data_IF_393468551918
#
_entry.id   IF_393468551918
#
_cell.length_a   1.000
_cell.length_b   1.000
_cell.length_c   1.000
_cell.angle_alpha   90.00
_cell.angle_beta   90.00
_cell.angle_gamma   90.00
#
_symmetry.space_group_name_H-M   'P 1'
#
loop_
_entity.id
_entity.type
_entity.pdbx_description
1 polymer ?
#
# COMPACT_ATOMS: atom_id res chain seq x y z
N UNK A 1 -1.88 -21.64 -2.39
CA UNK A 1 -3.17 -20.76 -2.01
C UNK A 1 -4.43 -20.57 -2.18
N UNK A 2 -4.85 -19.93 -1.79
CA UNK A 2 -6.52 -20.38 -1.67
C UNK A 2 -6.81 -18.75 -2.86
N UNK A 3 -7.84 -19.03 -4.09
CA UNK A 3 -8.30 -18.04 -4.69
C UNK A 3 -9.15 -17.70 -3.80
N UNK A 4 -9.35 -16.14 -3.82
CA UNK A 4 -10.46 -15.41 -2.97
C UNK A 4 -11.13 -14.40 -4.82
N UNK A 5 -12.48 -14.78 -4.75
CA UNK A 5 -13.46 -14.00 -5.95
C UNK A 5 -14.12 -12.96 -5.24
N UNK A 6 -14.33 -11.69 -5.35
CA UNK A 6 -15.21 -11.10 -5.15
C UNK A 6 -16.31 -10.44 -6.17
N UNK A 7 -17.68 -10.87 -6.14
CA UNK A 7 -18.21 -10.59 -7.21
C UNK A 7 -19.47 -9.82 -6.84
N UNK A 8 -19.68 -9.76 -7.16
CA UNK A 8 -21.40 -8.18 -7.33
C UNK A 8 -21.77 -7.51 -8.48
N UNK A 9 -22.61 -6.46 -8.42
CA UNK A 9 -23.29 -5.88 -9.33
C UNK A 9 -22.32 -4.46 -9.81
N UNK A 10 -22.10 -4.17 -11.13
CA UNK A 10 -21.21 -3.00 -11.43
C UNK A 10 -21.18 -1.97 -10.30
N UNK A 11 -20.53 -1.42 -10.25
CA UNK A 11 -20.41 0.25 -9.41
C UNK A 11 -20.73 -0.09 -7.84
N UNK A 12 -20.26 -1.14 -7.38
CA UNK A 12 -20.85 -1.34 -5.89
C UNK A 12 -19.34 -0.99 -5.14
N UNK A 13 -18.74 -1.05 -5.51
CA UNK A 13 -17.18 -0.58 -5.38
C UNK A 13 -16.37 -1.25 -5.29
N UNK A 14 -16.25 -2.98 -5.73
CA UNK A 14 -15.70 -3.40 -5.70
C UNK A 14 -13.58 -3.08 -5.78
N UNK A 15 -14.19 -2.49 -7.53
CA UNK A 15 -12.65 -2.17 -7.74
C UNK A 15 -11.62 -0.83 -6.41
N UNK A 16 -12.25 -0.16 -5.77
CA UNK A 16 -11.69 0.86 -4.41
C UNK A 16 -11.23 0.33 -3.49
N UNK A 17 -11.64 -1.74 -3.32
CA UNK A 17 -10.91 -2.24 -2.54
C UNK A 17 -9.70 -2.27 -2.33
N UNK A 18 -8.71 -2.03 -4.16
CA UNK A 18 -7.38 -1.86 -3.72
C UNK A 18 -6.68 -0.18 -3.42
N UNK A 19 -8.05 0.32 -3.65
CA UNK A 19 -7.00 1.54 -3.53
C UNK A 19 -7.61 1.92 -2.04
N UNK A 20 -8.56 1.44 -0.98
CA UNK A 20 -8.49 1.11 0.34
C UNK A 20 -7.19 0.55 1.15
N UNK A 21 -6.63 -0.86 0.30
CA UNK A 21 -5.31 -0.98 0.95
C UNK A 21 -4.42 -1.00 0.63
N UNK A 22 -4.03 -0.13 -1.23
CA UNK A 22 -2.72 0.80 -0.63
C UNK A 22 -2.40 1.78 -0.40
N UNK A 23 -3.77 2.89 0.72
CA UNK A 23 -3.98 3.63 1.10
C UNK A 23 -3.56 3.30 2.80
N UNK A 24 -3.86 2.50 3.16
CA UNK A 24 -3.85 1.78 4.50
C UNK A 24 -2.44 0.88 4.43
N UNK A 25 -1.37 0.84 3.08
CA UNK A 25 -0.62 0.43 3.18
C UNK A 25 0.96 1.52 3.11
N UNK A 26 0.23 2.89 2.98
CA UNK A 26 1.18 3.95 3.39
C UNK A 26 1.08 4.58 1.95
N UNK A 27 0.49 4.55 0.88
CA UNK A 27 -0.23 5.38 0.28
C UNK A 27 -0.16 7.06 0.49
N UNK A 28 0.63 7.79 -0.79
CA UNK A 28 0.85 9.29 -0.89
C UNK A 28 -0.81 9.65 -0.32
N UNK A 29 -0.96 9.26 -1.52
CA UNK A 29 -2.62 9.83 -1.91
C UNK A 29 -3.87 8.74 -1.74
N UNK A 30 -5.21 8.92 -1.28
CA UNK A 30 -6.38 8.36 -1.38
C UNK A 30 -6.58 7.83 -3.14
N UNK A 31 -6.85 6.86 -3.88
CA UNK A 31 -7.13 6.18 -4.86
C UNK A 31 -8.84 5.51 -4.84
N UNK A 32 -9.51 6.22 -4.06
CA UNK A 32 -11.14 5.77 -3.76
C UNK A 32 -11.85 7.00 -4.42
N UNK A 33 -12.83 6.87 -5.23
CA UNK A 33 -13.35 7.85 -5.94
C UNK A 33 -14.03 8.21 -5.05
N UNK A 34 -14.82 9.34 -5.16
CA UNK A 34 -15.58 10.58 -4.45
C UNK A 34 -16.99 9.55 -4.34
N UNK A 35 -17.56 9.62 -3.55
CA UNK A 35 -19.05 9.10 -3.28
C UNK A 35 -19.48 8.83 -1.87
N UNK A 36 -20.26 7.64 -1.77
CA UNK A 36 -21.06 7.26 -0.39
C UNK A 36 -20.17 7.06 0.48
N UNK A 37 -19.29 5.88 0.44
CA UNK A 37 -18.24 5.71 0.85
C UNK A 37 -17.16 6.76 1.62
N UNK A 38 -16.82 7.75 0.83
CA UNK A 38 -15.91 8.74 1.60
C UNK A 38 -16.40 9.70 2.64
N UNK A 39 -18.05 9.97 1.79
CA UNK A 39 -18.36 10.96 2.79
C UNK A 39 -18.79 10.14 4.12
N UNK A 40 -18.81 8.69 4.32
CA UNK A 40 -20.06 8.30 5.30
C UNK A 40 -18.49 7.92 6.30
N UNK A 41 -17.41 7.52 5.77
CA UNK A 41 -16.32 7.01 6.22
C UNK A 41 -15.43 7.87 6.90
N UNK A 42 -14.83 7.67 8.11
CA UNK A 42 -13.71 8.39 8.72
C UNK A 42 -12.48 7.72 8.61
N UNK A 43 -12.83 6.06 8.57
CA UNK A 43 -11.12 5.83 8.76
C UNK A 43 -11.60 4.54 7.89
N UNK A 44 -10.53 3.97 7.40
CA UNK A 44 -10.41 2.63 6.26
C UNK A 44 -9.18 1.99 7.31
N UNK A 45 -9.67 0.56 7.36
CA UNK A 45 -9.07 -0.31 8.08
C UNK A 45 -8.47 -1.25 7.44
N UNK A 46 -7.85 -2.49 8.30
CA UNK A 46 -7.06 -3.64 7.34
C UNK A 46 -7.04 -4.56 8.89
N UNK A 47 -7.38 -5.75 8.85
CA UNK A 47 -6.66 -6.96 10.08
C UNK A 47 -5.95 -7.65 8.88
N UNK A 48 -4.64 -7.59 9.26
CA UNK A 48 -3.51 -8.32 8.83
C UNK A 48 -3.26 -9.47 9.56
N UNK A 49 -2.98 -10.69 8.63
CA UNK A 49 -2.24 -12.00 9.57
C UNK A 49 -0.74 -11.71 8.69
N UNK A 50 0.20 -11.62 10.18
CA UNK A 50 1.47 -11.51 10.09
C UNK A 50 2.50 -12.70 10.61
N UNK A 51 3.92 -12.79 10.28
CA UNK A 51 3.96 -14.10 10.99
C UNK A 51 4.22 -14.18 12.87
N UNK A 52 4.05 -12.95 12.80
CA UNK A 52 3.87 -12.92 14.55
C UNK A 52 2.49 -12.51 15.32
N UNK A 53 1.75 -12.53 14.60
CA UNK A 53 0.42 -12.87 15.26
C UNK A 53 -0.38 -11.56 14.21
N UNK A 54 -1.19 -11.34 15.02
CA UNK A 54 -2.16 -10.31 13.90
C UNK A 54 -1.90 -8.60 14.34
N UNK A 55 -2.22 -7.78 13.07
CA UNK A 55 -1.95 -6.13 13.15
C UNK A 55 -3.05 -5.76 12.47
N UNK A 56 -3.60 -4.78 13.51
CA UNK A 56 -4.56 -3.83 13.03
C UNK A 56 -4.56 -2.37 12.09
N UNK A 57 -3.88 -2.20 11.34
CA UNK A 57 -4.03 -0.86 10.74
C UNK A 57 -5.39 0.21 10.36
N UNK A 58 -5.36 1.09 10.80
CA UNK A 58 -6.81 1.76 9.88
C UNK A 58 -5.79 3.39 10.05
N UNK A 59 -6.43 4.05 8.88
CA UNK A 59 -6.26 5.39 8.27
C UNK A 59 -7.07 6.31 8.05
N UNK A 60 -6.77 7.70 8.46
CA UNK A 60 -7.72 8.22 8.68
C UNK A 60 -7.75 9.03 7.41
N UNK A 61 -9.30 9.07 6.82
CA UNK A 61 -9.21 9.66 5.54
C UNK A 61 -9.43 11.73 5.77
N UNK A 62 -8.77 11.68 4.24
CA UNK A 62 -8.93 13.57 4.59
C UNK A 62 -10.03 13.55 4.62
N UNK A 63 -10.30 15.25 5.10
CA UNK A 63 -11.06 16.04 5.43
C UNK A 63 -11.60 16.79 4.02
N UNK A 64 -12.80 17.05 3.60
CA UNK A 64 -13.01 17.42 2.45
C UNK A 64 -12.33 16.89 1.00
N UNK A 65 -11.68 18.01 0.32
CA UNK A 65 -11.37 17.67 -0.95
C UNK A 65 -10.01 17.28 -0.99
N UNK A 66 -9.49 17.01 0.10
CA UNK A 66 -7.92 16.64 0.39
C UNK A 66 -7.67 14.73 -0.32
N UNK A 67 -6.58 14.89 -0.64
CA UNK A 67 -5.91 13.87 -0.75
C UNK A 67 -5.30 12.94 0.01
N UNK A 68 -4.99 13.36 1.52
CA UNK A 68 -4.14 12.77 2.12
C UNK A 68 -4.13 13.02 3.51
N UNK A 69 -4.27 11.86 4.62
CA UNK A 69 -3.80 12.53 5.79
C UNK A 69 -2.93 11.34 6.43
N UNK A 70 -2.62 12.19 7.64
CA UNK A 70 -1.41 11.61 8.37
C UNK A 70 -1.58 10.55 9.71
N UNK A 71 -2.80 10.75 9.94
CA UNK A 71 -3.09 9.99 11.05
C UNK A 71 -3.45 8.68 10.73
N UNK A 72 -2.52 7.70 10.94
CA UNK A 72 -2.74 6.28 11.20
C UNK A 72 -2.90 5.62 12.55
N UNK A 73 -3.50 4.75 12.93
CA UNK A 73 -3.84 4.02 13.81
C UNK A 73 -3.32 2.23 13.40
N UNK A 74 -2.24 2.16 14.87
CA UNK A 74 -1.84 0.75 14.64
C UNK A 74 -1.82 -0.28 15.93
N UNK A 75 -2.44 -1.48 15.80
CA UNK A 75 -2.50 -2.57 16.80
C UNK A 75 -1.90 -3.61 16.56
N UNK A 76 -0.99 -4.57 17.26
CA UNK A 76 -0.35 -5.95 17.08
C UNK A 76 -0.53 -6.40 18.44
N UNK A 77 -1.19 -7.46 18.48
CA UNK A 77 -0.82 -8.70 19.26
C UNK A 77 -1.27 -9.67 18.96
N UNK A 78 -0.87 -11.11 19.22
CA UNK A 78 -1.31 -12.49 18.71
C UNK A 78 -2.47 -12.66 18.29
N UNK A 79 -3.85 -12.20 18.47
CA UNK A 79 -4.99 -11.76 17.89
C UNK A 79 -5.43 -9.86 18.29
N UNK A 80 -6.21 -9.38 17.28
CA UNK A 80 -6.92 -8.36 17.24
C UNK A 80 -8.13 -8.04 17.34
N UNK A 81 -8.85 -7.89 17.86
CA UNK A 81 -10.11 -7.36 18.13
C UNK A 81 -10.21 -5.97 17.16
N UNK A 82 -11.24 -6.24 16.13
CA UNK A 82 -11.08 -4.53 15.47
C UNK A 82 -11.99 -3.73 16.66
N UNK A 83 -11.01 -2.62 16.73
CA UNK A 83 -11.60 -1.45 17.35
C UNK A 83 -13.05 -0.73 16.82
N UNK A 84 -13.63 -0.22 17.71
CA UNK A 84 -14.21 0.63 17.82
C UNK A 84 -14.31 2.01 17.59
N UNK A 85 -15.08 2.53 16.39
CA UNK A 85 -14.57 3.70 15.83
C UNK A 85 -14.25 5.02 16.61
N UNK A 86 -14.45 5.26 17.67
CA UNK A 86 -14.62 6.24 18.36
C UNK A 86 -13.52 5.53 19.59
N UNK A 87 -12.50 4.87 19.62
CA UNK A 87 -11.04 4.49 19.75
C UNK A 87 -9.89 4.61 19.09
N UNK A 88 -10.08 4.90 17.76
CA UNK A 88 -9.49 5.23 16.84
C UNK A 88 -8.90 6.55 16.60
N UNK A 89 -7.64 6.53 17.07
CA UNK A 89 -7.23 8.11 17.42
C UNK A 89 -4.96 7.69 16.55
N UNK A 90 -4.70 8.59 16.21
CA UNK A 90 -3.55 8.69 15.68
C UNK A 90 -2.24 7.70 16.43
N UNK A 91 -1.83 6.94 15.99
CA UNK A 91 -0.45 6.30 17.12
C UNK A 91 1.09 6.04 16.14
N UNK A 92 0.50 6.62 14.88
CA UNK A 92 1.98 6.58 13.98
C UNK A 92 1.38 7.49 12.70
N UNK A 93 2.93 7.77 11.66
CA UNK A 93 2.34 8.59 10.86
C UNK A 93 2.75 7.53 9.52
N UNK A 94 2.61 7.84 8.38
CA UNK A 94 2.79 7.57 7.27
C UNK A 94 4.36 6.62 7.27
N UNK A 95 5.16 7.18 7.93
CA UNK A 95 7.01 6.94 7.74
C UNK A 95 7.29 5.55 8.20
N UNK A 96 6.62 6.25 10.07
CA UNK A 96 6.37 4.97 10.68
C UNK A 96 5.79 3.55 10.55
N UNK A 97 4.86 3.63 9.39
CA UNK A 97 3.73 2.41 9.35
C UNK A 97 4.75 1.96 8.44
N UNK A 98 5.24 2.55 7.24
CA UNK A 98 5.81 1.47 6.09
C UNK A 98 7.16 1.05 6.72
N UNK A 99 8.21 1.50 7.99
CA UNK A 99 9.03 1.13 8.77
C UNK A 99 8.48 -0.26 9.55
N UNK A 100 6.86 -0.20 9.89
CA UNK A 100 6.65 -1.43 10.53
C UNK A 100 5.88 -2.75 9.33
N UNK A 101 5.36 -2.24 8.66
CA UNK A 101 5.36 -2.90 7.31
C UNK A 101 6.66 -3.41 6.91
N UNK A 102 7.84 -2.62 6.43
CA UNK A 102 8.92 -3.59 6.58
C UNK A 102 9.66 -4.60 6.87
N UNK A 103 9.43 -3.78 8.62
CA UNK A 103 9.71 -4.93 9.63
C UNK A 103 8.96 -6.59 9.74
N UNK A 104 7.57 -6.42 9.32
CA UNK A 104 6.72 -7.30 9.12
C UNK A 104 7.13 -8.35 8.13
N UNK A 105 7.49 -7.96 7.06
CA UNK A 105 7.90 -8.57 5.70
C UNK A 105 9.26 -9.13 5.47
N UNK A 106 10.44 -8.85 6.90
CA UNK A 106 11.52 -8.78 6.69
C UNK A 106 12.27 -8.43 5.87
N UNK A 107 11.79 -6.81 5.19
CA UNK A 107 12.81 -6.53 4.23
C UNK A 107 13.30 -5.84 4.86
N UNK A 108 14.86 -6.13 4.70
CA UNK A 108 16.66 -5.44 4.96
C UNK A 108 16.54 -4.01 4.04
N UNK A 109 17.37 -3.34 4.52
CA UNK A 109 17.50 -2.08 3.99
C UNK A 109 18.58 -1.87 2.74
N UNK A 110 17.90 -1.90 1.69
CA UNK A 110 18.96 -2.28 0.60
C UNK A 110 18.30 -0.56 -0.26
N UNK A 111 19.62 -0.10 0.00
CA UNK A 111 19.64 1.53 -0.99
C UNK A 111 20.27 1.12 -3.12
N UNK A 112 19.63 1.18 -3.82
CA UNK A 112 20.05 0.97 -4.98
C UNK A 112 20.53 2.69 -5.27
N UNK A 113 22.01 2.02 -6.02
CA UNK A 113 22.96 3.30 -5.99
C UNK A 113 22.61 3.22 -7.35
N UNK A 114 22.64 4.88 -8.25
CA UNK A 114 22.29 4.81 -9.79
C UNK A 114 24.08 4.92 -9.92
N UNK A 115 24.32 4.20 -11.22
CA UNK A 115 25.34 3.85 -11.90
C UNK A 115 26.16 5.60 -12.13
N UNK A 116 27.43 5.41 -11.84
CA UNK A 116 28.16 6.82 -12.24
C UNK A 116 27.89 7.58 -13.64
N UNK A 117 27.91 9.00 -12.96
CA UNK A 117 27.29 9.90 -14.32
C UNK A 117 25.36 9.95 -14.56
N UNK A 118 24.80 9.10 -14.15
CA UNK A 118 23.45 9.41 -13.60
C UNK A 118 23.56 10.49 -12.71
N UNK A 119 22.58 11.10 -13.21
CA UNK A 119 21.96 12.64 -11.87
C UNK A 119 21.10 12.22 -11.16
N UNK A 120 20.28 10.85 -11.05
CA UNK A 120 19.17 10.22 -9.83
C UNK A 120 19.63 10.04 -8.78
N UNK A 121 18.73 10.57 -7.56
CA UNK A 121 18.88 9.79 -6.37
C UNK A 121 19.19 8.39 -5.84
N UNK A 122 19.83 7.75 -5.05
CA UNK A 122 19.45 7.17 -4.46
C UNK A 122 17.96 6.34 -4.16
N UNK A 123 18.09 5.59 -4.20
CA UNK A 123 16.32 4.90 -4.22
C UNK A 123 16.18 3.63 -2.95
N UNK A 124 15.92 3.76 -2.00
CA UNK A 124 15.33 2.73 -0.83
C UNK A 124 14.31 1.93 -1.56
N UNK A 125 14.66 0.66 -1.48
CA UNK A 125 13.39 -0.51 -1.50
C UNK A 125 12.48 -0.27 -0.13
N UNK A 126 11.50 -0.19 -0.81
CA UNK A 126 9.84 0.36 0.64
C UNK A 126 8.89 -0.78 0.12
N UNK A 127 8.37 -1.14 0.70
CA UNK A 127 6.95 -1.91 0.77
C UNK A 127 5.75 -1.26 -0.39
N UNK A 128 6.24 0.00 -0.62
CA UNK A 128 5.03 0.50 -1.47
C UNK A 128 5.87 -0.01 -2.95
N UNK A 129 6.91 -0.55 -2.94
CA UNK A 129 7.58 -1.04 -4.30
C UNK A 129 7.35 -2.55 -4.57
N UNK A 130 6.84 -3.48 -3.22
CA UNK A 130 6.83 -4.50 -3.28
C UNK A 130 5.29 -4.81 -4.00
N UNK A 131 4.82 -3.45 -3.08
CA UNK A 131 2.74 -3.39 -3.62
C UNK A 131 2.73 -3.20 -5.10
N UNK A 132 3.97 -2.70 -6.06
CA UNK A 132 3.68 -3.13 -7.51
C UNK A 132 3.77 -4.16 -7.95
N UNK A 133 4.08 -5.30 -6.86
CA UNK A 133 4.12 -6.46 -7.90
C UNK A 133 3.26 -7.42 -7.43
N UNK A 134 2.58 -7.05 -6.76
CA UNK A 134 0.92 -7.74 -5.85
C UNK A 134 -0.12 -7.32 -6.53
N UNK A 135 -0.42 -5.50 -7.32
CA UNK A 135 -1.75 -5.57 -7.50
C UNK A 135 -1.26 -5.13 -9.05
N UNK A 136 -2.63 -5.51 -9.50
CA UNK A 136 -2.94 -5.13 -10.94
C UNK A 136 -4.48 -4.25 -11.33
N UNK A 137 -4.66 -3.45 -11.83
CA UNK A 137 -5.67 -2.74 -11.80
C UNK A 137 -6.55 -3.51 -13.31
N UNK A 138 -7.67 -3.41 -13.63
CA UNK A 138 -8.49 -4.61 -14.93
C UNK A 138 -7.82 -3.27 -16.72
N UNK A 139 -7.41 -2.29 -16.28
CA UNK A 139 -6.90 -1.54 -17.28
C UNK A 139 -5.55 -1.84 -17.74
N UNK A 140 -4.58 -2.37 -16.11
CA UNK A 140 -3.51 -2.64 -16.86
C UNK A 140 -3.44 -4.26 -17.26
N UNK A 141 -4.62 -5.19 -16.48
CA UNK A 141 -5.04 -6.52 -17.28
C UNK A 141 -4.83 -6.73 -18.43
N UNK A 142 -5.69 -6.00 -19.01
CA UNK A 142 -5.86 -5.43 -20.65
C UNK A 142 -4.84 -4.81 -21.21
N UNK A 143 -3.87 -4.67 -20.61
CA UNK A 143 -2.83 -3.92 -21.45
C UNK A 143 -1.65 -4.40 -21.31
N UNK A 144 -0.95 -4.72 -22.78
CA UNK A 144 0.02 -5.89 -23.10
C UNK A 144 0.91 -5.22 -22.92
N UNK A 145 1.68 -4.02 -22.92
CA UNK A 145 3.01 -3.26 -22.68
C UNK A 145 3.37 -2.97 -21.37
N UNK A 146 2.44 -3.26 -20.16
CA UNK A 146 3.01 -2.85 -18.86
C UNK A 146 2.23 -3.98 -18.28
N UNK A 147 3.72 -4.83 -17.27
CA UNK A 147 3.39 -6.12 -16.20
C UNK A 147 3.18 -6.01 -14.98
N UNK A 148 3.79 -4.38 -14.66
CA UNK A 148 3.33 -4.41 -13.05
C UNK A 148 2.39 -3.06 -13.19
N UNK A 149 1.90 -2.80 -11.91
CA UNK A 149 1.03 -1.77 -11.24
C UNK A 149 1.71 -0.29 -11.82
N UNK A 150 1.01 0.24 -12.28
CA UNK A 150 2.04 1.78 -11.92
C UNK A 150 2.29 1.98 -13.23
N UNK A 151 3.21 0.71 -13.94
CA UNK A 151 4.58 0.72 -15.00
C UNK A 151 4.22 1.61 -16.65
N UNK A 152 3.05 2.44 -16.25
CA UNK A 152 2.86 3.22 -17.57
C UNK A 152 3.44 4.59 -16.74
N UNK A 153 3.79 5.02 -15.92
CA UNK A 153 4.55 6.35 -15.25
C UNK A 153 6.08 5.66 -15.22
N UNK A 154 6.87 6.96 -16.03
CA UNK A 154 8.32 6.54 -15.67
C UNK A 154 9.10 6.34 -14.50
N UNK A 155 8.56 7.00 -13.54
CA UNK A 155 9.23 7.20 -12.61
C UNK A 155 8.98 5.85 -11.87
N UNK A 156 7.91 5.27 -11.72
CA UNK A 156 7.17 4.00 -11.10
C UNK A 156 8.26 2.79 -11.75
N UNK A 157 8.17 2.56 -13.23
CA UNK A 157 8.77 1.79 -14.42
C UNK A 157 10.52 2.05 -13.89
N UNK A 158 10.76 2.85 -13.40
CA UNK A 158 12.30 2.88 -13.29
C UNK A 158 12.09 2.52 -11.93
N UNK A 159 11.61 3.03 -10.86
CA UNK A 159 11.85 2.10 -9.58
C UNK A 159 11.65 0.60 -9.55
N UNK A 160 10.57 0.01 -10.44
CA UNK A 160 10.49 -1.37 -10.65
C UNK A 160 12.14 -1.82 -10.97
N UNK A 161 12.53 -1.09 -11.80
CA UNK A 161 13.80 -2.05 -12.71
C UNK A 161 15.18 -1.41 -11.70
N UNK A 162 15.15 -0.50 -10.66
CA UNK A 162 15.88 -0.81 -9.13
C UNK A 162 15.85 -1.51 -8.36
N UNK A 163 14.63 -1.45 -8.34
CA UNK A 163 14.27 -2.49 -6.81
C UNK A 163 13.74 -4.11 -7.06
N UNK A 164 13.49 -4.47 -8.97
CA UNK A 164 13.22 -5.56 -8.38
C UNK A 164 14.33 -6.71 -8.40
N UNK A 165 15.86 -6.42 -8.86
CA UNK A 165 16.50 -7.52 -8.32
C UNK A 165 16.44 -7.62 -6.84
N UNK A 166 16.38 -6.91 -6.39
CA UNK A 166 16.14 -6.61 -4.90
C UNK A 166 14.84 -8.07 -4.44
N UNK A 167 14.02 -7.16 -4.74
CA UNK A 167 12.79 -8.45 -4.69
C UNK A 167 12.58 -10.00 -5.25
N UNK A 168 13.91 -10.27 -5.54
CA UNK A 168 14.19 -11.62 -6.57
C UNK A 168 15.03 -12.14 -5.97
N UNK A 169 15.48 -11.40 -4.70
CA UNK A 169 17.03 -12.06 -4.33
C UNK A 169 18.14 -12.34 -5.14
N UNK A 170 18.01 -11.59 -6.14
CA UNK A 170 19.69 -11.55 -6.50
C UNK A 170 20.54 -10.07 -6.01
N UNK A 171 20.27 -9.55 -5.38
CA UNK A 171 21.33 -8.66 -4.11
C UNK A 171 20.49 -8.49 -3.05
N UNK A 172 21.70 -8.34 -2.42
CA UNK A 172 21.23 -8.16 -0.76
C UNK A 172 21.56 -6.66 -0.09
#
# INVERSE_FOLDING_TARGET
GRVNIISGDSRTGKSAILGVIDYCFGAKEIDVPEGKVRRNVAWFGLLLETGRGQAFVARQLPNGDGKSNEAIYVQTDNTVAIPAANVLRQTTNRDGLRALLASWVGMSDYLYEPPPGQSRDPLAASISHALTFCFQSQSEIAQRKHLFHGSSDRFVAQAIKDTLPYFLGAVT
#
